data_IF_515562292612
#
_entry.id   IF_515562292612
#
_cell.length_a   1.000
_cell.length_b   1.000
_cell.length_c   1.000
_cell.angle_alpha   90.00
_cell.angle_beta   90.00
_cell.angle_gamma   90.00
#
_symmetry.space_group_name_H-M   'P 1'
#
loop_
_entity.id
_entity.type
_entity.pdbx_description
1 polymer ?
#
# COMPACT_ATOMS: atom_id res chain seq x y z
N UNK A 1 -14.61 -16.04 -40.54
CA UNK A 1 -14.10 -15.16 -40.00
C UNK A 1 -14.04 -14.46 -39.19
N UNK A 2 -13.35 -14.17 -38.61
CA UNK A 2 -13.75 -13.74 -37.19
C UNK A 2 -13.48 -12.22 -37.38
N UNK A 3 -14.20 -11.26 -36.52
CA UNK A 3 -14.10 -9.69 -36.93
C UNK A 3 -12.61 -9.27 -36.99
N UNK A 4 -12.25 -8.32 -37.64
CA UNK A 4 -11.09 -7.96 -37.54
C UNK A 4 -11.36 -6.81 -36.35
N UNK A 5 -10.26 -6.94 -35.31
CA UNK A 5 -9.75 -6.14 -34.01
C UNK A 5 -9.97 -4.25 -34.91
N UNK A 6 -11.01 -3.52 -34.65
CA UNK A 6 -11.33 -2.02 -35.11
C UNK A 6 -10.07 -1.16 -34.55
N UNK A 7 -9.29 -0.16 -35.21
CA UNK A 7 -8.19 0.30 -34.62
C UNK A 7 -8.41 1.11 -33.44
N UNK A 8 -7.20 0.98 -32.41
CA UNK A 8 -6.83 1.52 -30.94
C UNK A 8 -8.25 2.48 -30.97
N UNK A 9 -9.00 1.76 -29.87
CA UNK A 9 -9.51 3.11 -29.02
C UNK A 9 -8.50 3.35 -28.08
N UNK A 10 -8.22 4.88 -28.70
CA UNK A 10 -7.53 5.60 -27.71
C UNK A 10 -7.65 5.50 -26.25
N UNK A 11 -6.99 5.25 -25.53
CA UNK A 11 -7.08 5.33 -23.65
C UNK A 11 -7.51 6.24 -23.36
N UNK A 12 -8.80 6.38 -23.40
CA UNK A 12 -9.89 7.03 -22.13
C UNK A 12 -9.54 6.29 -20.82
N UNK A 13 -8.84 7.38 -20.57
CA UNK A 13 -8.51 7.45 -19.03
C UNK A 13 -9.62 7.39 -17.42
N UNK A 14 -9.95 6.10 -17.36
CA UNK A 14 -11.31 6.06 -16.94
C UNK A 14 -11.14 6.93 -15.38
N UNK A 15 -12.53 7.04 -14.72
CA UNK A 15 -12.46 8.40 -13.82
C UNK A 15 -12.45 7.07 -13.28
N UNK A 16 -12.08 6.00 -12.44
CA UNK A 16 -11.70 5.47 -11.64
C UNK A 16 -9.78 5.75 -11.40
N UNK A 17 -9.05 5.96 -12.57
CA UNK A 17 -7.51 6.10 -12.72
C UNK A 17 -7.31 7.64 -12.33
N UNK A 18 -8.33 8.61 -12.57
CA UNK A 18 -7.98 9.86 -12.42
C UNK A 18 -8.25 10.13 -11.04
N UNK A 19 -9.06 9.44 -10.55
CA UNK A 19 -9.68 9.56 -8.74
C UNK A 19 -8.65 8.64 -7.72
N UNK A 20 -7.47 7.88 -8.74
CA UNK A 20 -6.53 7.06 -7.78
C UNK A 20 -5.51 7.96 -7.66
N UNK A 21 -5.16 8.67 -9.11
CA UNK A 21 -3.75 9.75 -8.92
C UNK A 21 -3.91 11.03 -8.06
N UNK A 22 -5.40 11.38 -8.09
CA UNK A 22 -6.13 12.26 -7.52
C UNK A 22 -5.23 11.85 -5.96
N UNK A 23 -5.83 11.04 -5.33
CA UNK A 23 -5.90 10.17 -3.99
C UNK A 23 -3.77 10.38 -4.06
N UNK A 24 -3.10 9.81 -4.89
CA UNK A 24 -1.69 9.96 -4.81
C UNK A 24 -1.14 11.20 -4.88
N UNK A 25 -1.49 12.09 -5.65
CA UNK A 25 -1.22 13.70 -5.72
C UNK A 25 -1.77 14.34 -4.10
N UNK A 26 -2.46 13.81 -3.16
CA UNK A 26 -2.82 14.28 -2.04
C UNK A 26 -1.96 14.01 -0.97
N UNK A 27 -1.69 12.39 -1.08
CA UNK A 27 -0.98 11.96 -0.65
C UNK A 27 0.47 12.21 -0.12
N UNK A 28 1.05 12.84 -1.38
CA UNK A 28 2.60 13.27 -1.90
C UNK A 28 2.78 14.17 -1.09
N UNK A 29 1.25 15.33 -1.46
CA UNK A 29 1.18 16.32 -1.05
C UNK A 29 1.77 16.71 0.82
N UNK A 30 0.79 15.74 0.95
CA UNK A 30 0.43 15.57 2.60
C UNK A 30 2.15 15.22 3.59
N UNK A 31 3.12 14.30 2.54
CA UNK A 31 4.17 13.77 2.86
C UNK A 31 5.47 14.42 2.81
N UNK A 32 4.63 16.04 1.99
CA UNK A 32 5.86 16.77 2.04
C UNK A 32 6.12 17.81 3.20
N UNK A 33 4.90 17.97 4.04
CA UNK A 33 4.80 18.28 5.63
C UNK A 33 6.09 17.34 6.31
N UNK A 34 5.45 16.25 6.01
CA UNK A 34 6.23 15.38 7.19
C UNK A 34 8.12 15.26 7.14
N UNK A 35 8.24 15.58 5.55
CA UNK A 35 9.77 15.35 4.99
C UNK A 35 9.83 17.10 5.60
N UNK A 36 9.75 18.08 4.98
CA UNK A 36 9.78 19.51 5.49
C UNK A 36 10.14 19.58 6.81
N UNK A 37 9.14 19.44 7.27
CA UNK A 37 9.23 20.05 9.12
C UNK A 37 11.02 19.67 9.76
N UNK A 38 11.18 17.89 9.59
CA UNK A 38 12.12 17.58 10.29
C UNK A 38 13.54 18.30 9.22
N UNK A 39 13.35 18.17 8.28
CA UNK A 39 14.55 18.80 7.06
C UNK A 39 14.98 20.11 7.45
N UNK A 40 13.42 20.83 8.09
CA UNK A 40 14.11 22.31 8.46
C UNK A 40 14.13 22.20 9.93
N UNK A 41 14.18 21.49 10.82
CA UNK A 41 14.29 22.01 12.14
C UNK A 41 15.97 21.37 12.62
N UNK A 42 16.70 20.20 11.44
CA UNK A 42 18.10 19.58 11.69
C UNK A 42 18.93 20.70 11.11
N UNK A 43 18.21 21.29 9.91
CA UNK A 43 19.06 22.31 9.11
C UNK A 43 19.96 23.81 9.91
N UNK A 44 18.26 24.28 11.02
CA UNK A 44 18.58 25.19 11.65
C UNK A 44 19.21 24.73 13.24
N UNK A 45 19.11 23.70 13.33
CA UNK A 45 19.89 23.25 14.62
C UNK A 45 21.61 22.77 13.89
N UNK A 46 22.00 22.51 12.72
CA UNK A 46 23.07 22.34 11.98
C UNK A 46 23.64 23.62 11.64
N UNK A 47 23.15 24.62 12.02
CA UNK A 47 23.73 26.23 11.29
C UNK A 47 23.25 26.53 9.86
N UNK A 48 22.84 25.70 9.31
CA UNK A 48 22.95 25.42 7.59
C UNK A 48 21.26 26.12 7.62
N UNK A 49 21.33 26.68 5.92
CA UNK A 49 20.46 27.69 5.33
C UNK A 49 19.25 26.95 5.45
N UNK A 50 18.28 26.50 6.18
CA UNK A 50 16.80 25.78 6.60
C UNK A 50 16.18 26.38 5.06
N UNK A 51 16.03 27.04 4.59
CA UNK A 51 14.61 26.98 3.23
C UNK A 51 15.07 26.29 2.60
N UNK A 52 16.64 26.52 1.89
CA UNK A 52 17.34 25.42 0.81
C UNK A 52 17.36 24.32 1.25
N UNK A 53 17.58 24.04 2.88
CA UNK A 53 17.98 22.29 2.68
C UNK A 53 16.08 21.61 2.61
N UNK A 54 15.33 22.39 3.10
CA UNK A 54 13.79 21.86 3.11
C UNK A 54 13.33 22.05 1.50
N UNK A 55 14.02 22.80 0.82
CA UNK A 55 13.02 22.43 -0.89
C UNK A 55 13.78 21.58 -1.34
N UNK A 56 15.37 21.13 -1.11
CA UNK A 56 16.12 20.27 -2.01
C UNK A 56 15.51 18.88 -1.15
N UNK A 57 15.57 18.52 0.18
CA UNK A 57 14.59 17.54 0.74
C UNK A 57 13.44 17.10 0.15
N UNK A 58 12.28 18.23 0.25
CA UNK A 58 11.72 18.27 -0.73
C UNK A 58 11.48 17.67 -2.29
N UNK A 59 12.27 18.22 -3.18
CA UNK A 59 12.52 18.17 -4.62
C UNK A 59 13.02 16.58 -4.66
N UNK A 60 14.16 15.81 -3.41
CA UNK A 60 14.70 14.77 -3.74
C UNK A 60 14.09 13.70 -3.59
N UNK A 61 13.37 14.49 -2.46
CA UNK A 61 11.58 13.10 -1.97
C UNK A 61 10.89 12.78 -2.90
N UNK A 62 10.26 14.03 -3.55
CA UNK A 62 9.46 14.07 -4.47
C UNK A 62 9.90 13.26 -6.00
N UNK A 63 11.33 13.09 -6.55
CA UNK A 63 11.83 12.94 -7.51
C UNK A 63 12.46 11.34 -7.05
N UNK A 64 12.59 10.73 -6.23
CA UNK A 64 12.49 9.55 -5.83
C UNK A 64 11.44 8.66 -6.54
N UNK A 65 9.97 9.31 -6.35
CA UNK A 65 8.95 8.31 -7.17
C UNK A 65 9.71 7.63 -8.46
N UNK A 66 10.59 8.61 -9.07
CA UNK A 66 10.73 7.92 -10.52
C UNK A 66 11.90 6.69 -10.29
N UNK A 67 12.34 6.55 -9.27
CA UNK A 67 13.38 5.31 -9.08
C UNK A 67 11.81 4.24 -8.80
N UNK A 68 11.19 4.29 -8.09
CA UNK A 68 10.24 3.26 -7.42
C UNK A 68 9.49 2.73 -9.18
N UNK A 69 9.04 3.65 -10.47
CA UNK A 69 8.78 2.79 -11.28
C UNK A 69 9.58 2.80 -12.22
N UNK A 70 10.81 2.74 -11.77
CA UNK A 70 11.88 1.70 -12.74
C UNK A 70 11.74 0.32 -12.56
N UNK A 71 11.98 -0.34 -13.83
CA UNK A 71 11.64 -1.51 -13.77
C UNK A 71 12.91 -2.60 -12.80
N UNK A 72 13.99 -2.47 -12.70
CA UNK A 72 14.47 -3.27 -11.75
C UNK A 72 14.37 -2.77 -10.43
N UNK A 73 14.13 -1.56 -10.23
CA UNK A 73 13.61 -1.53 -8.69
C UNK A 73 12.36 -1.74 -8.17
N UNK A 74 11.53 -1.56 -9.04
CA UNK A 74 10.24 -2.74 -9.11
C UNK A 74 10.23 -3.77 -8.99
N UNK A 75 11.16 -4.52 -9.67
CA UNK A 75 11.25 -6.01 -9.64
C UNK A 75 12.07 -6.23 -8.41
N UNK A 76 12.90 -5.31 -7.80
CA UNK A 76 13.09 -5.58 -6.48
C UNK A 76 12.45 -5.22 -4.81
N UNK A 77 11.55 -4.07 -5.25
CA UNK A 77 10.52 -4.13 -4.33
C UNK A 77 9.40 -4.92 -4.48
N UNK A 78 9.27 -5.32 -5.43
CA UNK A 78 8.32 -6.82 -5.46
C UNK A 78 8.62 -7.78 -4.66
N UNK A 79 9.84 -8.28 -4.91
CA UNK A 79 10.49 -9.36 -3.77
C UNK A 79 10.76 -8.71 -2.61
N UNK A 80 10.91 -7.92 -1.78
CA UNK A 80 10.92 -7.46 -0.60
C UNK A 80 9.66 -7.73 0.04
N UNK A 81 8.46 -7.07 -0.95
CA UNK A 81 7.28 -7.07 -0.03
C UNK A 81 6.73 -8.59 -0.35
N UNK A 82 6.85 -9.21 -1.43
CA UNK A 82 6.91 -10.89 -1.89
C UNK A 82 7.65 -11.39 -1.39
N UNK A 83 8.27 -12.22 -0.12
CA UNK A 83 9.38 -12.82 0.13
C UNK A 83 9.54 -14.36 -0.65
N UNK A 84 8.49 -14.84 -1.26
CA UNK A 84 8.06 -15.81 -1.87
C UNK A 84 7.90 -15.65 -3.46
N UNK A 85 8.36 -14.61 -3.90
CA UNK A 85 8.30 -13.75 -5.45
C UNK A 85 9.75 -14.29 -6.07
N UNK A 86 9.32 -14.94 -7.31
CA UNK A 86 10.87 -15.52 -7.73
C UNK A 86 10.37 -15.60 -9.11
N UNK A 87 11.39 -15.73 -10.17
CA UNK A 87 11.30 -15.66 -11.48
C UNK A 87 10.48 -16.90 -11.81
N UNK A 88 10.03 -17.23 -13.13
CA UNK A 88 9.53 -18.32 -13.58
C UNK A 88 10.51 -19.47 -13.52
N UNK A 89 10.25 -20.70 -13.26
CA UNK A 89 11.16 -21.92 -13.58
C UNK A 89 10.74 -21.59 -15.71
N UNK A 90 11.94 -22.40 -16.07
CA UNK A 90 11.17 -23.12 -17.52
C UNK A 90 10.57 -23.59 -18.14
N UNK A 91 9.91 -24.39 -17.20
CA UNK A 91 8.49 -25.04 -17.74
C UNK A 91 7.33 -24.25 -17.39
N UNK A 92 7.17 -23.60 -16.15
CA UNK A 92 6.22 -22.68 -15.62
C UNK A 92 6.49 -21.14 -16.85
N UNK A 93 7.45 -20.70 -17.11
CA UNK A 93 7.55 -19.64 -18.63
C UNK A 93 7.20 -20.41 -19.53
N UNK A 94 7.27 -21.69 -20.15
CA UNK A 94 6.73 -22.13 -21.46
C UNK A 94 5.07 -22.34 -21.24
N UNK A 95 4.75 -22.71 -19.78
CA UNK A 95 2.87 -22.11 -19.62
C UNK A 95 2.77 -20.52 -19.67
N UNK A 96 3.44 -19.91 -18.94
CA UNK A 96 2.98 -18.42 -18.30
C UNK A 96 2.63 -17.47 -19.96
N UNK A 97 3.72 -17.76 -20.66
CA UNK A 97 4.42 -16.94 -21.80
C UNK A 97 3.28 -16.80 -23.10
N UNK A 98 2.85 -18.23 -23.51
CA UNK A 98 2.32 -17.91 -24.58
C UNK A 98 0.82 -17.82 -23.61
N UNK A 99 0.52 -18.21 -22.58
CA UNK A 99 -1.16 -17.86 -22.18
C UNK A 99 -1.21 -15.85 -22.58
N UNK A 100 0.19 -15.59 -21.65
CA UNK A 100 0.15 -14.18 -21.93
C UNK A 100 0.10 -13.79 -23.33
N UNK A 101 0.73 -14.28 -23.99
CA UNK A 101 0.82 -13.32 -25.43
C UNK A 101 -0.29 -13.66 -26.10
N UNK A 102 -1.45 -14.55 -26.02
CA UNK A 102 -2.94 -14.85 -26.61
C UNK A 102 -3.53 -13.67 -26.02
N UNK A 103 -3.36 -13.29 -24.67
CA UNK A 103 -4.47 -12.22 -24.21
C UNK A 103 -3.57 -11.02 -24.37
N UNK A 104 -2.55 -10.78 -24.75
CA UNK A 104 -2.08 -9.21 -24.78
C UNK A 104 -2.24 -9.15 -26.42
N UNK A 105 -2.46 -10.50 -26.99
CA UNK A 105 -2.36 -10.08 -29.13
C UNK A 105 -4.01 -9.47 -29.08
N UNK A 106 -5.11 -9.98 -27.90
CA UNK A 106 -6.58 -9.99 -28.44
C UNK A 106 -6.08 -8.22 -27.66
N UNK A 107 -5.95 -7.98 -26.70
CA UNK A 107 -5.66 -6.35 -26.24
C UNK A 107 -5.03 -5.40 -26.86
N UNK A 108 -4.21 -5.93 -27.82
CA UNK A 108 -3.23 -4.85 -28.56
C UNK A 108 -2.27 -4.18 -28.06
N UNK A 109 -1.70 -4.99 -26.87
CA UNK A 109 -0.71 -5.03 -25.77
C UNK A 109 0.38 -5.75 -26.08
N UNK A 110 1.97 -4.92 -25.36
CA UNK A 110 3.00 -5.68 -25.98
C UNK A 110 3.89 -6.43 -24.69
N UNK A 111 3.57 -7.98 -24.75
CA UNK A 111 4.12 -9.27 -24.04
C UNK A 111 5.57 -8.64 -22.95
N UNK A 112 6.27 -8.13 -23.82
CA UNK A 112 7.76 -7.69 -23.66
C UNK A 112 7.16 -6.53 -22.60
N UNK A 113 6.73 -5.90 -22.36
CA UNK A 113 6.60 -5.17 -21.12
C UNK A 113 6.29 -5.34 -19.97
N UNK A 114 5.61 -6.72 -19.79
CA UNK A 114 5.61 -7.12 -18.22
C UNK A 114 6.66 -8.56 -18.04
N UNK A 115 6.95 -8.43 -16.33
CA UNK A 115 7.79 -8.78 -15.81
C UNK A 115 7.13 -10.14 -15.16
N UNK A 116 7.55 -11.22 -15.74
CA UNK A 116 6.72 -12.21 -15.39
C UNK A 116 7.27 -12.82 -13.78
N UNK A 117 6.46 -12.86 -12.83
CA UNK A 117 6.94 -13.31 -11.50
C UNK A 117 5.89 -14.89 -11.21
N UNK A 118 6.60 -15.72 -10.17
CA UNK A 118 5.65 -17.17 -9.47
C UNK A 118 5.73 -16.66 -8.22
N UNK A 119 4.69 -16.70 -7.40
CA UNK A 119 4.31 -16.56 -5.85
C UNK A 119 4.39 -17.76 -5.37
N UNK A 120 5.07 -18.48 -4.82
CA UNK A 120 5.26 -19.77 -4.07
C UNK A 120 3.90 -19.92 -2.91
N UNK A 121 2.16 -20.16 -3.37
CA UNK A 121 1.27 -19.79 -2.62
C UNK A 121 0.62 -20.92 -2.94
N UNK A 122 -0.13 -21.49 -2.33
CA UNK A 122 -0.85 -22.62 -2.41
C UNK A 122 -2.71 -22.07 -2.75
N UNK A 123 -2.65 -20.92 -2.89
CA UNK A 123 -4.13 -20.42 -3.09
C UNK A 123 -4.07 -19.42 -4.51
N UNK A 124 -5.04 -19.73 -5.83
CA UNK A 124 -5.16 -19.85 -6.65
C UNK A 124 -5.23 -18.35 -6.86
N UNK A 125 -4.00 -17.85 -7.33
CA UNK A 125 -4.11 -15.80 -7.25
C UNK A 125 -3.15 -15.43 -8.15
N UNK A 126 -3.73 -13.89 -9.28
CA UNK A 126 -2.85 -13.43 -9.66
C UNK A 126 -2.68 -12.22 -9.05
N UNK A 127 -1.73 -11.41 -9.57
CA UNK A 127 -1.51 -9.40 -9.05
C UNK A 127 -0.99 -9.05 -9.91
N UNK A 128 -1.02 -7.90 -10.42
CA UNK A 128 -0.42 -6.84 -10.99
C UNK A 128 0.50 -5.97 -10.06
N UNK A 129 1.64 -5.50 -10.17
CA UNK A 129 2.65 -4.33 -8.81
C UNK A 129 3.10 -3.72 -10.10
N UNK A 130 2.84 -2.14 -9.70
CA UNK A 130 3.43 -1.12 -10.27
C UNK A 130 3.15 -1.18 -11.71
N UNK A 131 4.07 -0.67 -13.04
CA UNK A 131 3.90 -0.66 -14.42
C UNK A 131 4.33 -2.00 -15.10
N UNK A 132 5.07 -2.84 -14.59
CA UNK A 132 5.68 -3.75 -15.09
C UNK A 132 5.67 -5.32 -14.70
N UNK A 133 5.44 -5.48 -13.37
CA UNK A 133 5.36 -6.81 -12.94
C UNK A 133 3.67 -7.17 -12.75
N UNK A 134 3.72 -8.77 -13.32
CA UNK A 134 2.18 -9.60 -12.99
C UNK A 134 3.04 -10.57 -12.53
N UNK A 135 2.58 -10.81 -11.31
CA UNK A 135 2.93 -12.34 -10.99
C UNK A 135 1.18 -13.23 -10.86
N UNK A 136 1.73 -14.21 -11.20
CA UNK A 136 0.87 -15.49 -10.62
C UNK A 136 0.98 -16.65 -9.73
N UNK A 137 0.61 -17.05 -8.84
CA UNK A 137 1.05 -17.64 -8.19
C UNK A 137 0.80 -19.05 -8.54
N UNK A 138 1.58 -20.25 -8.05
CA UNK A 138 2.17 -21.26 -8.63
C UNK A 138 0.40 -22.36 -9.04
N UNK A 139 -0.06 -22.42 -7.67
CA UNK A 139 -1.54 -23.36 -8.30
C UNK A 139 -2.02 -22.64 -9.26
N UNK A 140 -1.89 -20.80 -9.49
CA UNK A 140 -2.97 -20.58 -10.52
C UNK A 140 -2.09 -21.23 -11.96
N UNK A 141 -0.83 -21.95 -12.15
CA UNK A 141 -0.40 -22.70 -13.04
C UNK A 141 -1.37 -23.86 -13.27
N UNK A 142 -1.50 -24.19 -12.52
CA UNK A 142 -2.55 -25.27 -12.46
C UNK A 142 -3.72 -25.32 -13.08
N UNK A 143 -4.09 -24.38 -13.38
CA UNK A 143 -5.35 -24.16 -13.90
C UNK A 143 -5.87 -24.55 -15.81
N UNK A 144 -6.81 -24.66 -16.37
CA UNK A 144 -6.85 -24.56 -17.45
C UNK A 144 -6.62 -23.75 -18.33
N UNK A 145 -6.22 -23.77 -19.47
CA UNK A 145 -5.86 -22.46 -20.30
C UNK A 145 -6.24 -21.46 -20.58
N UNK A 146 -7.66 -21.28 -20.46
CA UNK A 146 -8.25 -20.89 -20.84
C UNK A 146 -8.78 -19.88 -19.23
N UNK A 147 -8.85 -20.71 -18.35
CA UNK A 147 -9.18 -20.12 -16.86
C UNK A 147 -7.78 -19.37 -16.35
N UNK A 148 -6.91 -19.68 -16.86
CA UNK A 148 -5.40 -18.72 -16.84
C UNK A 148 -5.38 -17.95 -17.81
N UNK A 149 -5.75 -17.57 -18.65
CA UNK A 149 -5.55 -16.54 -19.82
C UNK A 149 -6.72 -15.29 -19.04
N UNK A 150 -7.71 -16.30 -18.89
CA UNK A 150 -8.81 -15.30 -17.83
C UNK A 150 -8.64 -14.17 -16.71
N UNK A 151 -7.93 -15.00 -15.81
CA UNK A 151 -7.08 -14.36 -15.05
C UNK A 151 -5.29 -13.42 -15.58
N UNK A 152 -4.85 -13.52 -16.15
CA UNK A 152 -4.20 -12.51 -16.80
C UNK A 152 -4.96 -11.75 -17.39
N UNK A 153 -6.01 -11.71 -18.24
CA UNK A 153 -6.60 -10.54 -18.83
C UNK A 153 -7.26 -9.50 -17.73
N UNK A 154 -7.82 -9.97 -16.45
CA UNK A 154 -8.20 -9.23 -15.58
C UNK A 154 -7.17 -8.52 -15.29
N UNK A 155 -5.69 -9.35 -14.72
CA UNK A 155 -4.53 -8.24 -14.56
C UNK A 155 -4.05 -7.57 -15.65
N UNK A 156 -4.04 -7.78 -16.34
CA UNK A 156 -3.97 -6.82 -17.92
C UNK A 156 -5.00 -5.78 -17.68
N UNK A 157 -6.36 -5.85 -17.52
CA UNK A 157 -7.11 -4.96 -16.83
C UNK A 157 -6.77 -3.79 -15.99
N UNK A 158 -5.84 -4.13 -15.23
CA UNK A 158 -5.57 -3.20 -13.99
C UNK A 158 -3.96 -2.38 -14.47
N UNK A 159 -3.45 -3.17 -15.29
CA UNK A 159 -2.12 -2.39 -15.99
C UNK A 159 -2.99 -0.99 -16.95
N UNK A 160 -3.65 -1.69 -17.56
CA UNK A 160 -4.65 -0.52 -19.02
C UNK A 160 -4.77 0.71 -17.47
N UNK A 161 -5.20 0.26 -17.04
CA UNK A 161 -6.00 1.58 -16.02
C UNK A 161 -4.56 1.97 -14.88
N UNK A 162 -3.78 1.88 -15.06
CA UNK A 162 -2.16 2.24 -14.44
C UNK A 162 -2.54 2.34 -12.97
N UNK A 163 -3.56 1.56 -12.76
CA UNK A 163 -3.98 1.20 -10.94
C UNK A 163 -3.11 0.63 -9.96
N UNK A 164 -2.21 -0.42 -10.63
CA UNK A 164 -0.66 -0.63 -10.01
C UNK A 164 0.55 0.51 -9.96
N UNK A 165 0.50 0.98 -10.57
CA UNK A 165 1.40 2.26 -10.76
C UNK A 165 0.81 3.42 -9.62
N UNK A 166 -0.56 3.07 -9.38
CA UNK A 166 -0.99 4.38 -8.92
C UNK A 166 -0.66 3.95 -6.97
N UNK A 167 -0.97 2.24 -6.81
CA UNK A 167 -0.74 1.45 -5.55
C UNK A 167 0.67 2.03 -4.88
N UNK A 168 1.32 1.54 -5.84
CA UNK A 168 3.03 1.58 -5.76
C UNK A 168 3.43 2.99 -5.15
N UNK A 169 2.97 4.06 -5.72
CA UNK A 169 3.66 5.22 -6.15
C UNK A 169 2.59 6.12 -4.57
N UNK A 170 1.70 5.86 -4.37
CA UNK A 170 0.71 5.92 -3.21
C UNK A 170 1.27 5.20 -1.68
N UNK A 171 1.73 4.06 -1.99
CA UNK A 171 2.48 3.11 -1.23
C UNK A 171 3.94 3.60 -0.80
N UNK A 172 4.48 4.28 -1.94
CA UNK A 172 5.97 5.04 -1.53
C UNK A 172 6.12 6.11 -0.61
N UNK A 173 4.85 7.07 -0.98
CA UNK A 173 4.48 8.51 -0.72
C UNK A 173 3.95 8.21 0.81
N UNK A 174 3.13 7.65 1.01
CA UNK A 174 3.12 6.90 2.77
C UNK A 174 4.12 6.41 3.51
N UNK A 175 5.52 6.19 3.19
CA UNK A 175 6.14 5.79 4.32
C UNK A 175 6.54 6.82 5.04
N UNK A 176 6.85 8.21 4.70
CA UNK A 176 6.90 9.03 6.31
C UNK A 176 6.33 8.98 6.90
N UNK A 177 4.82 8.90 6.45
CA UNK A 177 3.65 8.61 7.52
C UNK A 177 3.67 7.60 8.43
N UNK A 178 4.39 6.43 7.48
CA UNK A 178 4.05 4.96 8.56
C UNK A 178 5.75 5.32 9.73
N UNK A 179 6.74 5.75 9.33
CA UNK A 179 7.68 6.21 9.57
C UNK A 179 7.21 6.91 10.81
N UNK A 180 6.67 7.97 11.12
CA UNK A 180 6.10 9.03 11.67
C UNK A 180 5.85 8.51 12.50
N UNK A 181 4.32 7.81 12.45
CA UNK A 181 3.36 6.68 13.23
C UNK A 181 4.30 6.39 14.03
N UNK A 182 5.23 5.23 13.53
CA UNK A 182 6.05 4.62 14.57
C UNK A 182 6.91 5.58 15.53
N UNK A 183 7.78 6.65 15.10
CA UNK A 183 8.19 7.44 15.74
C UNK A 183 7.10 8.08 17.65
N UNK A 184 5.74 8.62 16.61
CA UNK A 184 5.09 8.86 17.86
C UNK A 184 4.72 7.96 18.89
N UNK A 185 4.52 6.95 18.20
CA UNK A 185 3.96 5.83 19.30
C UNK A 185 5.26 5.33 20.19
N UNK A 186 6.76 5.43 19.25
CA UNK A 186 7.85 5.08 20.07
C UNK A 186 7.96 6.46 21.39
N UNK A 187 7.77 7.49 21.04
CA UNK A 187 7.79 8.22 22.23
C UNK A 187 6.93 8.67 23.28
N UNK A 188 5.58 8.14 22.54
CA UNK A 188 4.32 8.23 23.66
C UNK A 188 4.64 6.24 24.55
N UNK A 189 4.92 5.86 24.25
CA UNK A 189 5.55 4.54 25.08
C UNK A 189 7.08 4.31 25.51
N UNK A 190 7.60 5.83 25.71
CA UNK A 190 8.81 6.17 26.56
C UNK A 190 8.68 6.76 27.18
N UNK A 191 7.35 8.24 27.05
CA UNK A 191 6.82 9.22 28.38
C UNK A 191 6.72 8.65 29.43
N UNK A 192 5.57 7.20 28.82
CA UNK A 192 4.65 6.87 29.64
C UNK A 192 5.53 5.79 30.41
N UNK A 193 6.81 5.07 30.19
CA UNK A 193 7.85 4.65 30.91
C UNK A 193 8.00 5.37 32.15
N UNK A 194 8.79 6.65 31.32
CA UNK A 194 9.31 7.63 32.70
C UNK A 194 8.23 7.93 33.55
N UNK A 195 7.17 8.33 33.39
CA UNK A 195 6.16 8.89 34.33
C UNK A 195 5.68 7.26 35.80
N UNK A 196 5.86 6.49 35.00
CA UNK A 196 5.51 4.96 35.71
C UNK A 196 7.00 4.87 36.44
N UNK A 197 7.98 5.17 36.16
CA UNK A 197 9.26 4.97 36.83
C UNK A 197 9.51 6.45 37.58
N UNK A 198 9.02 7.51 37.25
CA UNK A 198 8.98 8.68 37.97
C UNK A 198 7.72 7.92 39.38
N UNK A 199 6.58 7.82 39.21
CA UNK A 199 5.67 7.41 40.24
C UNK A 199 6.44 6.46 40.85
N UNK A 200 6.98 5.42 40.95
CA UNK A 200 7.58 4.02 41.77
C UNK A 200 8.84 4.70 42.35
N UNK A 201 9.67 5.62 42.01
CA UNK A 201 10.30 6.11 42.56
C UNK A 201 9.78 7.48 43.55
N UNK A 202 9.21 8.23 43.27
CA UNK A 202 8.45 8.67 44.18
C UNK A 202 7.79 8.41 45.25
N UNK A 203 6.59 7.16 45.14
CA UNK A 203 6.46 6.58 46.37
C UNK A 203 7.79 5.74 47.31
N UNK A 204 8.70 4.94 46.77
CA UNK A 204 9.59 4.65 47.43
C UNK A 204 10.62 5.61 48.52
N UNK A 205 10.91 6.91 47.86
CA UNK A 205 11.48 8.20 48.54
C UNK A 205 10.79 8.68 49.72
N UNK A 206 8.97 8.40 49.49
CA UNK A 206 8.27 9.06 50.53
C UNK A 206 8.98 8.35 52.12
N UNK A 207 8.50 7.10 51.83
CA UNK A 207 9.30 5.98 52.83
C UNK A 207 10.11 6.23 53.31
N UNK A 208 11.49 6.65 52.76
CA UNK A 208 13.13 6.48 52.80
C UNK A 208 13.32 7.47 53.56
N UNK A 209 12.35 8.87 53.32
CA UNK A 209 13.23 9.97 53.94
C UNK A 209 13.57 9.94 55.97
N UNK A 210 13.26 9.16 56.75
CA UNK A 210 13.63 9.45 57.51
C UNK A 210 15.01 8.88 57.91
N UNK A 211 16.32 8.36 56.89
CA UNK A 211 17.12 7.57 57.15
C UNK A 211 18.53 7.92 56.20
N UNK A 212 18.61 8.70 55.26
CA UNK A 212 19.72 9.70 54.58
C UNK A 212 19.92 10.96 55.46
N UNK A 213 21.23 10.95 55.38
CA UNK A 213 22.26 11.93 55.34
C UNK A 213 21.29 13.21 54.94
N UNK A 214 21.45 14.96 54.63
CA UNK A 214 21.67 16.16 54.15
C UNK A 214 21.69 16.17 52.70
N UNK A 215 22.75 15.70 52.55
CA UNK A 215 23.31 15.43 51.12
C UNK A 215 22.69 14.69 50.45
N UNK A 216 22.15 13.33 50.98
CA UNK A 216 21.59 11.94 50.20
C UNK A 216 20.32 12.51 49.74
N UNK A 217 19.76 13.44 50.82
CA UNK A 217 18.23 13.82 50.65
C UNK A 217 18.19 15.01 49.47
N UNK A 218 19.20 15.71 48.75
CA UNK A 218 19.28 16.83 48.31
C UNK A 218 19.70 15.99 46.87
N UNK A 219 20.17 15.40 46.35
CA UNK A 219 20.85 14.71 45.56
C UNK A 219 19.17 13.65 45.11
N UNK A 220 18.55 12.82 45.86
CA UNK A 220 17.60 12.55 45.63
C UNK A 220 16.43 13.24 45.00
N UNK A 221 16.16 14.91 45.39
CA UNK A 221 15.23 15.98 45.16
C UNK A 221 15.95 16.36 43.97
N UNK A 222 16.69 16.38 43.43
CA UNK A 222 17.42 16.90 42.44
C UNK A 222 17.21 15.51 41.42
N UNK A 223 17.35 14.70 41.94
CA UNK A 223 17.23 13.74 41.07
C UNK A 223 15.77 13.14 40.29
N UNK A 224 14.80 13.85 41.94
CA UNK A 224 13.35 13.96 41.41
C UNK A 224 13.00 14.91 40.39
N UNK A 225 13.66 16.03 40.58
CA UNK A 225 13.35 17.20 40.07
C UNK A 225 13.39 17.21 38.37
N UNK A 226 14.85 16.76 38.41
CA UNK A 226 15.09 16.46 36.78
C UNK A 226 14.67 15.15 36.35
N UNK A 227 13.66 14.55 36.79
CA UNK A 227 12.98 13.39 36.51
C UNK A 227 11.73 13.64 35.87
N UNK A 228 11.06 14.50 36.73
CA UNK A 228 9.85 15.15 36.79
C UNK A 228 9.73 16.45 35.68
N UNK A 229 11.01 17.49 35.36
CA UNK A 229 10.84 18.14 34.49
C UNK A 229 11.07 17.13 32.57
N UNK A 230 11.78 16.02 32.49
CA UNK A 230 11.92 14.80 31.32
C UNK A 230 10.42 14.77 31.23
N UNK A 231 9.44 14.45 32.40
CA UNK A 231 8.44 13.86 32.20
C UNK A 231 7.33 14.85 31.66
N UNK A 232 7.38 16.33 31.95
CA UNK A 232 6.49 17.13 31.97
C UNK A 232 6.83 17.54 30.09
N UNK A 233 8.31 17.38 29.67
CA UNK A 233 8.77 18.21 28.86
C UNK A 233 8.62 16.89 27.46
N UNK A 234 8.41 15.53 27.92
CA UNK A 234 7.95 14.45 27.30
C UNK A 234 6.17 14.38 26.73
N UNK A 235 5.46 14.77 28.03
CA UNK A 235 4.21 15.28 27.74
C UNK A 235 3.87 16.41 27.13
N UNK A 236 4.44 17.70 27.11
CA UNK A 236 4.32 18.99 26.33
C UNK A 236 4.52 18.22 24.72
N UNK A 237 5.85 17.89 24.31
CA UNK A 237 6.30 17.15 23.21
C UNK A 237 5.02 16.22 22.76
N UNK A 238 4.01 15.02 23.38
CA UNK A 238 3.73 14.30 22.98
C UNK A 238 2.09 15.06 22.77
N UNK A 239 1.82 16.38 23.34
CA UNK A 239 0.97 16.85 22.97
C UNK A 239 0.51 17.52 21.62
N UNK A 240 1.89 18.28 21.53
CA UNK A 240 2.21 19.35 20.05
C UNK A 240 2.61 18.31 19.09
N UNK A 241 3.02 17.06 18.79
CA UNK A 241 2.82 16.34 18.50
C UNK A 241 1.89 15.67 17.80
N UNK A 242 1.08 15.46 18.95
CA UNK A 242 0.03 15.08 18.89
C UNK A 242 -1.17 15.94 17.96
N UNK A 243 -1.40 17.26 18.13
CA UNK A 243 -1.83 18.16 17.86
C UNK A 243 -1.81 18.48 15.92
N UNK A 244 -0.62 18.77 15.72
CA UNK A 244 0.01 18.47 14.17
C UNK A 244 -0.54 16.88 13.65
N UNK A 245 0.15 15.85 14.60
CA UNK A 245 0.28 14.40 13.88
C UNK A 245 -1.41 14.06 13.51
N UNK A 246 -2.76 14.03 14.49
CA UNK A 246 -3.81 14.04 14.46
C UNK A 246 -4.59 14.13 12.95
N UNK A 247 -4.63 15.19 12.70
CA UNK A 247 -5.54 16.03 11.43
C UNK A 247 -4.71 14.74 10.50
N UNK A 248 -3.36 15.29 10.13
CA UNK A 248 -2.11 14.62 9.08
C UNK A 248 -2.65 12.64 9.18
N UNK A 249 -2.79 12.03 9.92
CA UNK A 249 -3.02 10.91 10.44
C UNK A 249 -4.42 10.68 10.36
N UNK A 250 -5.77 11.78 10.35
CA UNK A 250 -7.13 11.62 9.96
C UNK A 250 -7.05 11.72 8.44
N UNK A 251 -6.45 12.36 7.53
CA UNK A 251 -6.30 12.61 6.34
C UNK A 251 -5.63 11.50 5.39
N UNK A 252 -4.65 11.16 5.79
CA UNK A 252 -4.21 9.66 5.66
C UNK A 252 -5.01 8.47 5.56
N UNK A 253 -6.02 8.16 6.24
CA UNK A 253 -6.77 7.54 6.81
C UNK A 253 -8.00 7.16 6.04
N UNK A 254 -8.49 8.80 5.82
CA UNK A 254 -9.37 9.34 4.16
C UNK A 254 -9.14 9.00 3.02
N UNK A 255 -7.60 9.69 3.01
CA UNK A 255 -7.07 8.80 1.66
C UNK A 255 -7.21 7.18 1.20
N UNK A 256 -6.84 6.66 2.59
CA UNK A 256 -6.90 5.22 2.64
C UNK A 256 -8.15 4.33 1.88
N UNK A 257 -9.34 5.43 2.46
CA UNK A 257 -10.28 4.70 2.53
C UNK A 257 -10.92 4.60 1.17
N UNK A 258 -10.70 6.04 0.50
CA UNK A 258 -10.91 6.59 -0.94
C UNK A 258 -10.25 5.61 -1.53
N UNK A 259 -8.95 4.93 -1.48
CA UNK A 259 -8.09 4.09 -2.72
C UNK A 259 -8.81 2.92 -2.36
N UNK A 260 -9.40 2.29 -1.31
CA UNK A 260 -9.90 1.01 -1.44
C UNK A 260 -11.44 1.30 -2.21
N UNK A 261 -12.18 2.04 -1.98
CA UNK A 261 -13.48 2.37 -2.54
C UNK A 261 -13.42 2.45 -3.90
N UNK A 262 -12.38 3.36 -4.56
CA UNK A 262 -11.96 3.65 -6.15
C UNK A 262 -11.46 1.81 -6.58
N UNK A 263 -10.30 1.49 -5.85
CA UNK A 263 -10.08 -0.43 -6.25
C UNK A 263 -11.09 -0.82 -6.27
N UNK A 264 -11.90 -0.99 -5.53
CA UNK A 264 -13.24 -2.14 -6.04
C UNK A 264 -14.17 -1.70 -7.13
N UNK A 265 -14.06 -0.28 -7.51
CA UNK A 265 -14.73 0.23 -8.98
C UNK A 265 -13.52 -0.40 -10.36
N UNK A 266 -12.09 -0.64 -9.89
CA UNK A 266 -11.08 -0.85 -10.75
C UNK A 266 -11.18 -2.30 -11.00
N UNK A 267 -11.62 -2.91 -9.93
CA UNK A 267 -11.91 -4.33 -9.96
C UNK A 267 -13.26 -4.54 -10.93
N UNK A 268 -14.40 -3.76 -11.23
CA UNK A 268 -15.05 -3.78 -12.14
C UNK A 268 -15.01 -3.96 -13.52
N UNK A 269 -13.97 -2.56 -13.26
CA UNK A 269 -13.18 -2.05 -14.95
C UNK A 269 -12.50 -3.34 -15.79
N UNK A 270 -11.66 -4.00 -14.78
CA UNK A 270 -10.99 -4.64 -14.55
C UNK A 270 -11.85 -6.50 -15.28
N UNK A 271 -12.57 -6.59 -14.60
CA UNK A 271 -13.39 -7.37 -14.69
C UNK A 271 -14.01 -7.62 -16.73
N UNK A 272 -14.76 -6.14 -16.78
CA UNK A 272 -15.19 -5.48 -17.64
C UNK A 272 -14.41 -5.47 -18.72
N UNK A 273 -12.94 -5.35 -18.89
CA UNK A 273 -11.95 -5.40 -19.80
C UNK A 273 -11.42 -6.81 -20.10
N UNK A 274 -11.37 -7.78 -19.74
CA UNK A 274 -11.55 -9.62 -19.58
C UNK A 274 -12.48 -10.17 -19.97
N UNK A 275 -14.21 -9.54 -19.62
CA UNK A 275 -15.15 -10.21 -20.15
C UNK A 275 -15.29 -9.61 -21.92
N UNK A 276 -14.82 -7.83 -22.30
CA UNK A 276 -14.68 -7.57 -23.63
C UNK A 276 -13.27 -8.27 -24.36
N UNK A 277 -12.59 -8.68 -23.83
CA UNK A 277 -11.96 -9.42 -24.54
C UNK A 277 -12.07 -11.51 -24.76
N UNK A 278 -13.52 -11.40 -24.44
CA UNK A 278 -13.73 -12.86 -24.79
C UNK A 278 -13.64 -13.98 -23.44
N UNK A 279 -13.29 -13.23 -22.67
CA UNK A 279 -12.86 -14.14 -21.19
C UNK A 279 -14.32 -14.33 -19.79
N UNK A 280 -15.04 -13.53 -20.21
CA UNK A 280 -15.87 -13.53 -19.01
C UNK A 280 -16.75 -14.65 -18.72
N UNK A 281 -16.48 -16.03 -19.25
CA UNK A 281 -17.46 -16.66 -18.77
C UNK A 281 -16.20 -17.90 -18.16
N UNK A 282 -14.64 -17.56 -18.40
CA UNK A 282 -13.64 -18.19 -17.75
C UNK A 282 -13.50 -17.38 -16.63
N UNK A 283 -13.66 -16.60 -16.83
CA UNK A 283 -13.23 -15.90 -15.40
C UNK A 283 -14.58 -15.82 -14.05
N UNK A 284 -15.90 -16.18 -14.40
CA UNK A 284 -16.69 -16.09 -13.54
C UNK A 284 -16.16 -17.60 -13.02
N UNK A 285 -16.24 -18.74 -13.71
CA UNK A 285 -15.81 -19.95 -13.36
C UNK A 285 -14.15 -19.58 -12.39
N UNK A 286 -13.09 -19.06 -12.73
CA UNK A 286 -12.32 -18.46 -11.64
C UNK A 286 -12.69 -17.61 -10.05
N UNK A 287 -13.76 -16.87 -10.38
CA UNK A 287 -14.64 -16.27 -9.09
C UNK A 287 -15.01 -17.43 -8.36
N UNK A 288 -15.78 -18.58 -9.32
CA UNK A 288 -16.46 -19.47 -8.51
C UNK A 288 -15.55 -20.11 -7.74
N UNK A 289 -14.30 -20.21 -8.00
CA UNK A 289 -13.20 -20.90 -6.91
C UNK A 289 -12.86 -20.08 -5.65
N UNK A 290 -12.89 -19.12 -6.15
CA UNK A 290 -12.26 -17.85 -5.30
C UNK A 290 -13.66 -17.73 -3.87
N UNK A 291 -14.93 -17.63 -4.91
CA UNK A 291 -15.86 -17.57 -3.68
C UNK A 291 -16.30 -18.96 -2.59
N UNK A 292 -15.98 -19.85 -3.06
CA UNK A 292 -15.66 -21.03 -1.96
C UNK A 292 -14.70 -20.62 -0.94
N UNK A 293 -13.60 -20.21 -1.19
CA UNK A 293 -12.33 -19.91 -0.35
C UNK A 293 -13.35 -18.19 0.54
N UNK A 294 -13.37 -17.34 -0.13
CA UNK A 294 -14.60 -16.55 0.51
C UNK A 294 -15.43 -17.04 1.51
N UNK A 295 -16.10 -17.75 1.19
CA UNK A 295 -16.81 -18.21 2.30
C UNK A 295 -16.55 -18.87 3.42
N UNK A 296 -15.53 -19.59 3.25
CA UNK A 296 -14.29 -19.78 4.51
C UNK A 296 -13.84 -19.57 5.72
N UNK A 297 -13.84 -18.39 4.95
CA UNK A 297 -13.31 -16.66 5.81
C UNK A 297 -14.17 -15.81 6.36
N UNK A 298 -13.75 -15.48 8.23
CA UNK A 298 -15.41 -14.23 8.67
C UNK A 298 -15.07 -13.24 7.98
N UNK A 299 -15.75 -12.80 7.55
CA UNK A 299 -16.47 -11.29 6.65
C UNK A 299 -15.57 -10.23 7.76
N UNK A 300 -14.93 -9.33 7.16
CA UNK A 300 -14.27 -8.48 8.20
C UNK A 300 -15.43 -7.32 8.34
N UNK A 301 -15.87 -6.26 9.34
CA UNK A 301 -16.51 -5.47 10.08
C UNK A 301 -16.14 -4.34 10.87
N UNK A 302 -17.11 -3.11 10.76
CA UNK A 302 -16.46 -2.04 11.07
C UNK A 302 -15.67 -1.01 9.40
N UNK A 303 -14.17 -0.62 10.41
CA UNK A 303 -13.02 0.11 9.03
C UNK A 303 -12.49 -1.40 8.42
N UNK A 304 -12.28 -2.58 8.69
CA UNK A 304 -11.62 -3.58 7.71
C UNK A 304 -12.46 -3.83 6.69
N UNK A 305 -13.74 -3.82 6.87
CA UNK A 305 -14.78 -3.94 5.85
C UNK A 305 -14.38 -2.67 4.83
N UNK A 306 -14.77 -1.32 5.05
CA UNK A 306 -14.29 -0.19 4.75
C UNK A 306 -12.69 -0.46 3.77
N UNK A 307 -11.72 -0.71 4.11
CA UNK A 307 -10.45 -1.11 3.75
C UNK A 307 -10.26 -1.98 2.84
N UNK A 308 -11.56 -2.81 2.52
CA UNK A 308 -10.92 -3.86 1.52
C UNK A 308 -11.26 -3.14 -0.16
N UNK A 309 -10.16 -3.90 -0.66
CA UNK A 309 -9.81 -3.69 -1.80
C UNK A 309 -10.12 -4.39 -2.97
N UNK A 310 -11.41 -5.40 -2.20
CA UNK A 310 -11.71 -6.06 -3.31
C UNK A 310 -13.56 -6.16 -3.29
N UNK A 311 -14.42 -6.40 -4.54
CA UNK A 311 -15.49 -6.37 -3.82
C UNK A 311 -15.31 -7.73 -3.95
N UNK A 312 -16.88 -8.53 -3.10
CA UNK A 312 -17.37 -9.89 -2.84
C UNK A 312 -17.02 -10.46 -4.35
N UNK A 313 -16.64 -11.55 -4.20
CA UNK A 313 -16.66 -12.61 -5.90
C UNK A 313 -17.98 -13.21 -6.04
N UNK A 314 -19.14 -12.72 -5.60
CA UNK A 314 -20.28 -12.43 -5.59
C UNK A 314 -20.81 -11.53 -6.88
N UNK A 315 -20.59 -10.65 -6.10
CA UNK A 315 -20.85 -8.97 -6.74
C UNK A 315 -20.01 -9.00 -7.84
N UNK A 316 -18.98 -9.59 -8.08
CA UNK A 316 -18.07 -9.34 -9.54
C UNK A 316 -18.46 -10.58 -10.66
N UNK A 317 -19.41 -11.91 -9.90
CA UNK A 317 -19.84 -12.50 -11.02
C UNK A 317 -21.07 -12.40 -11.38
N UNK A 318 -22.15 -11.28 -10.70
CA UNK A 318 -22.92 -10.55 -11.34
C UNK A 318 -23.24 -9.60 -12.12
N UNK A 319 -21.82 -9.04 -11.62
CA UNK A 319 -21.67 -7.44 -12.48
C UNK A 319 -21.35 -8.95 -13.93
N UNK A 320 -20.44 -9.50 -14.27
CA UNK A 320 -19.96 -9.94 -15.77
C UNK A 320 -21.49 -10.24 -15.82
N UNK A 321 -22.12 -11.02 -15.71
CA UNK A 321 -23.34 -12.04 -15.85
C UNK A 321 -24.24 -11.17 -16.46
N UNK A 322 -24.63 -9.69 -15.55
CA UNK A 322 -25.63 -9.03 -16.63
C UNK A 322 -25.03 -7.89 -17.69
N UNK A 323 -23.67 -7.54 -17.47
CA UNK A 323 -23.04 -7.35 -19.11
C UNK A 323 -23.21 -8.18 -20.09
N UNK A 324 -22.88 -8.81 -20.02
CA UNK A 324 -23.45 -10.07 -21.30
C UNK A 324 -24.45 -9.90 -22.03
N UNK A 325 -24.25 -9.45 -23.78
CA UNK A 325 -25.46 -9.69 -24.42
C UNK A 325 -26.15 -11.18 -24.07
N UNK A 326 -27.08 -11.25 -24.13
CA UNK A 326 -27.74 -12.43 -24.08
C UNK A 326 -27.21 -13.19 -25.59
N UNK A 327 -26.78 -13.93 -26.13
CA UNK A 327 -26.29 -14.34 -27.01
C UNK A 327 -27.60 -14.65 -27.84
N UNK A 328 -28.32 -14.20 -29.08
CA UNK A 328 -29.06 -15.02 -30.14
C UNK A 328 -28.90 -16.22 -30.53
#
# INVERSE_FOLDING_TARGET
MPPQPGPGRSRAVSGTSVGMFAIVVLIWLLSLVVVALPAYGAAWLAGWEPVTVTILACAAWTASAALVVARPVEAALARLLYRSLRRPRPAELARIAPALERVCRRAGADPGRYLLRVEEKRQVNAFALGGHVLAVTRTALELPDDLLEAVLAHELGHHRQLHPLAIILGWWYLLPFEAGDRLVRAIRRITRWLARSFGRLSDRTGGLAGGRGPEGALGMLVLLLLLGVLVVAGTVLVVVLGVVWLPLALLVRLAKVLSAALSRAGEHAADRHAAELGYGPALIQVLGLFLQVERSVPRPRGMAALLRSHPSCQARIEAISRGRPMGR
#
